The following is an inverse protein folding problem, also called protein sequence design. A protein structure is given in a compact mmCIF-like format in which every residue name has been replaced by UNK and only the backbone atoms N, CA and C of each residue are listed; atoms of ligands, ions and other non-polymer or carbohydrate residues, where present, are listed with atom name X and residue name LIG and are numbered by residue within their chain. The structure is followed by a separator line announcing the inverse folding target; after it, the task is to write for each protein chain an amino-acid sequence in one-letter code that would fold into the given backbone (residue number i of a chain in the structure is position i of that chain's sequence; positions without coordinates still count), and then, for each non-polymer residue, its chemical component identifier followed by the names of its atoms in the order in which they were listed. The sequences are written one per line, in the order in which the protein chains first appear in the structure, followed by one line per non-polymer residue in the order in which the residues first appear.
data_IF_059351560371
#
_entry.id   IF_059351560371
#
_cell.length_a   1.000
_cell.length_b   1.000
_cell.length_c   1.000
_cell.angle_alpha   90.00
_cell.angle_beta   90.00
_cell.angle_gamma   90.00
#
_symmetry.space_group_name_H-M   'P 1'
#
loop_
_entity.id
_entity.type
_entity.pdbx_description
1 polymer ?
#
# COMPACT_ATOMS: atom_id res chain seq x y z
N UNK A 1 5.38 -8.83 1.94
CA UNK A 1 6.86 -8.15 2.00
C UNK A 1 6.97 -7.90 3.55
N UNK A 2 8.39 -8.30 4.06
CA UNK A 2 9.35 -7.87 4.32
C UNK A 2 10.51 -6.67 4.66
N UNK A 3 10.96 -6.20 6.01
CA UNK A 3 11.99 -4.87 6.31
C UNK A 3 12.59 -5.26 7.30
N UNK A 4 13.83 -4.88 7.31
CA UNK A 4 14.79 -5.01 8.56
C UNK A 4 14.85 -3.77 9.25
N UNK A 5 15.31 -3.62 10.32
CA UNK A 5 15.17 -2.06 11.66
C UNK A 5 15.33 -1.18 10.95
N UNK A 6 16.49 -0.69 9.55
CA UNK A 6 16.44 0.42 9.27
C UNK A 6 15.03 0.48 7.79
N UNK A 7 14.23 -0.19 7.98
CA UNK A 7 13.23 -0.23 6.97
C UNK A 7 13.94 -0.20 5.47
N UNK A 8 14.54 -0.86 5.58
CA UNK A 8 15.38 -1.68 4.49
C UNK A 8 14.39 -2.97 3.88
N UNK A 9 14.08 -2.69 2.70
CA UNK A 9 13.47 -4.26 2.04
C UNK A 9 14.48 -5.52 2.15
N UNK A 10 13.99 -6.33 2.98
CA UNK A 10 14.59 -7.92 3.17
C UNK A 10 13.97 -8.59 2.02
N UNK A 11 12.72 -9.15 1.83
CA UNK A 11 11.67 -9.67 0.90
C UNK A 11 10.78 -9.30 0.61
N UNK A 12 10.38 -9.78 -0.44
CA UNK A 12 9.19 -9.44 -1.36
C UNK A 12 8.81 -10.33 -2.01
N UNK A 13 7.29 -10.79 -2.28
CA UNK A 13 6.65 -12.37 -2.83
C UNK A 13 6.75 -11.39 -4.45
N UNK A 14 7.04 -11.80 -5.63
CA UNK A 14 6.80 -11.94 -7.28
C UNK A 14 5.37 -10.86 -7.54
N UNK A 15 4.82 -11.31 -6.78
CA UNK A 15 3.34 -10.61 -7.08
C UNK A 15 3.83 -9.27 -6.11
N UNK A 16 4.18 -8.97 -5.34
CA UNK A 16 4.53 -7.24 -4.43
C UNK A 16 5.65 -6.31 -6.34
N UNK A 17 6.48 -7.22 -6.57
CA UNK A 17 7.40 -6.74 -7.40
C UNK A 17 6.76 -6.52 -8.55
N UNK A 18 5.45 -7.23 -9.02
CA UNK A 18 4.87 -7.07 -10.19
C UNK A 18 3.81 -6.09 -10.37
N UNK A 19 3.32 -6.02 -8.96
CA UNK A 19 2.43 -4.90 -8.84
C UNK A 19 3.24 -3.31 -9.06
N UNK A 20 4.26 -3.15 -8.52
CA UNK A 20 5.11 -2.09 -8.52
C UNK A 20 5.87 -2.01 -9.83
N UNK A 21 6.17 -2.82 -10.69
CA UNK A 21 6.51 -2.82 -11.41
C UNK A 21 7.96 -2.82 -11.61
N UNK A 22 8.46 -3.64 -10.43
CA UNK A 22 9.91 -4.17 -10.42
C UNK A 22 10.18 -5.23 -11.27
N UNK A 23 11.50 -5.48 -11.69
CA UNK A 23 12.40 -6.70 -11.95
C UNK A 23 12.60 -7.27 -10.77
N UNK A 24 12.26 -8.66 -10.47
CA UNK A 24 12.47 -9.86 -9.15
C UNK A 24 13.83 -9.70 -8.84
N UNK A 25 14.06 -9.73 -7.56
CA UNK A 25 14.90 -8.80 -6.45
C UNK A 25 15.41 -8.09 -6.58
N UNK A 26 14.71 -7.09 -7.55
CA UNK A 26 15.29 -4.94 -7.47
C UNK A 26 14.60 -4.41 -6.21
N UNK A 27 13.79 -4.89 -5.63
CA UNK A 27 13.27 -4.28 -4.39
C UNK A 27 14.13 -4.61 -3.24
N UNK A 28 15.06 -5.70 -3.61
CA UNK A 28 15.47 -6.28 -1.97
C UNK A 28 17.07 -5.17 -2.05
N UNK A 29 17.29 -4.91 -0.60
CA UNK A 29 18.09 -3.90 -0.06
C UNK A 29 17.13 -2.22 -0.13
N UNK A 30 16.50 -1.86 -0.86
CA UNK A 30 16.26 -0.64 -1.21
C UNK A 30 15.18 -0.33 0.08
N UNK A 31 15.36 1.12 0.40
CA UNK A 31 14.76 1.69 1.41
C UNK A 31 13.01 1.87 1.01
N UNK A 32 12.34 1.54 2.06
CA UNK A 32 10.77 1.60 2.14
C UNK A 32 10.03 2.91 0.73
N UNK A 33 10.89 3.99 1.45
CA UNK A 33 10.61 5.24 1.08
C UNK A 33 10.47 5.66 -0.44
N UNK A 34 11.12 4.22 -1.24
CA UNK A 34 11.65 4.31 -2.51
C UNK A 34 10.11 4.28 -3.52
N UNK A 35 9.33 4.06 -2.49
CA UNK A 35 8.02 3.47 -3.01
C UNK A 35 7.02 4.14 -2.88
N UNK A 36 7.25 5.41 -2.61
CA UNK A 36 6.02 6.33 -2.26
C UNK A 36 6.58 7.93 -2.20
N UNK A 37 5.55 8.64 -2.51
CA UNK A 37 6.15 10.33 -2.62
C UNK A 37 6.45 11.09 -1.36
N UNK A 38 7.08 11.68 -1.12
CA UNK A 38 7.48 12.23 0.14
C UNK A 38 6.25 12.95 0.59
N UNK A 39 5.04 13.55 0.46
CA UNK A 39 4.15 13.38 1.53
C UNK A 39 4.16 11.95 2.07
N UNK A 40 4.06 11.01 1.45
CA UNK A 40 3.57 9.56 1.92
C UNK A 40 5.23 8.76 3.06
N UNK A 41 6.29 9.48 2.50
CA UNK A 41 7.53 9.44 3.32
C UNK A 41 7.07 9.91 4.78
N UNK A 42 6.70 11.09 4.73
CA UNK A 42 6.35 11.37 6.36
C UNK A 42 5.08 10.83 6.83
N UNK A 43 4.20 10.20 6.19
CA UNK A 43 3.41 9.96 7.27
C UNK A 43 3.85 8.38 7.75
N UNK A 44 4.67 7.16 6.31
CA UNK A 44 5.44 6.42 6.97
C UNK A 44 6.39 6.35 7.75
N UNK A 45 7.27 7.53 8.12
CA UNK A 45 8.16 7.80 8.87
C UNK A 45 7.52 7.71 10.95
N UNK A 46 6.42 8.36 10.71
CA UNK A 46 5.18 8.54 12.39
C UNK A 46 4.95 6.56 12.82
N UNK A 47 4.48 5.94 11.48
CA UNK A 47 4.09 4.81 11.30
C UNK A 47 5.52 3.83 11.80
N UNK A 48 6.66 3.82 11.12
CA UNK A 48 7.55 3.44 11.19
C UNK A 48 7.85 3.34 13.17
N UNK A 49 7.84 4.26 13.63
CA UNK A 49 7.89 4.44 15.14
C UNK A 49 7.17 3.88 15.77
N UNK A 50 6.09 3.92 15.09
CA UNK A 50 4.65 3.55 15.93
C UNK A 50 5.08 1.69 15.99
N UNK A 51 5.22 1.33 14.76
CA UNK A 51 5.93 -0.39 14.67
C UNK A 51 7.31 -0.54 15.90
N UNK A 52 7.89 0.09 15.63
CA UNK A 52 9.03 -0.08 16.81
C UNK A 52 8.49 -0.46 17.75
N UNK A 53 7.30 0.39 18.75
CA UNK A 53 6.96 0.48 19.79
C UNK A 53 5.48 -1.03 19.96
N UNK A 54 6.10 -1.51 18.69
CA UNK A 54 4.33 -2.82 18.90
C UNK A 54 3.39 -2.50 18.02
N UNK A 55 3.33 -2.02 17.25
CA UNK A 55 1.83 -0.96 17.34
C UNK A 55 1.93 -2.05 15.69
N UNK A 56 0.69 -2.68 15.60
CA UNK A 56 0.40 -3.32 14.03
C UNK A 56 -0.93 -2.19 13.94
N UNK A 57 -1.00 -1.87 12.53
CA UNK A 57 -1.72 -1.44 11.84
C UNK A 57 -1.84 -1.52 10.41
N UNK A 58 -3.33 -1.62 9.78
CA UNK A 58 -3.84 -1.38 8.61
C UNK A 58 -5.10 -0.57 8.21
N UNK A 59 -4.09 -0.12 6.63
CA UNK A 59 -4.89 1.33 6.59
C UNK A 59 -4.58 1.19 4.66
N UNK A 60 -5.53 1.71 3.83
CA UNK A 60 -5.09 2.78 2.45
C UNK A 60 -3.36 3.15 2.57
N UNK A 61 -2.70 3.03 1.39
CA UNK A 61 -1.77 3.55 1.76
C UNK A 61 -1.29 3.87 0.22
N UNK A 62 -1.02 5.02 -0.37
CA UNK A 62 -0.24 4.66 -1.84
C UNK A 62 0.72 4.58 -2.27
N UNK A 63 1.07 3.52 -2.67
CA UNK A 63 2.67 3.58 -3.57
C UNK A 63 2.86 3.89 -4.16
N UNK A 64 4.66 4.04 -5.15
CA UNK A 64 4.73 4.71 -6.43
C UNK A 64 5.53 3.22 -7.11
N UNK A 65 4.62 3.27 -8.69
CA UNK A 65 5.60 1.83 -9.16
C UNK A 65 6.86 2.69 -9.69
N UNK A 66 7.70 1.95 -10.35
CA UNK A 66 9.29 2.23 -10.89
C UNK A 66 8.74 3.00 -12.22
N UNK A 67 7.05 3.40 -13.24
CA UNK A 67 7.19 3.96 -14.06
C UNK A 67 7.03 5.88 -13.46
N UNK A 68 6.35 5.93 -12.12
CA UNK A 68 6.25 6.93 -11.88
C UNK A 68 4.96 7.18 -11.15
N UNK A 69 4.07 6.26 -11.75
CA UNK A 69 2.18 5.49 -11.81
C UNK A 69 1.77 5.37 -10.04
N UNK A 70 0.65 6.00 -9.95
CA UNK A 70 0.59 5.47 -8.46
C UNK A 70 -0.42 4.24 -8.21
N UNK A 71 -0.67 3.63 -7.14
CA UNK A 71 -1.20 2.47 -6.74
C UNK A 71 -2.07 3.05 -5.30
N UNK A 72 -2.93 2.97 -5.43
CA UNK A 72 -3.98 2.53 -3.91
C UNK A 72 -3.96 0.80 -3.45
N UNK A 73 -3.40 0.79 -2.38
CA UNK A 73 -2.96 -0.76 -1.71
C UNK A 73 -4.06 -0.20 -0.19
N UNK A 74 -4.42 -1.63 0.24
CA UNK A 74 -4.64 -1.87 1.72
C UNK A 74 -2.95 -2.14 2.04
N UNK A 75 -2.61 -1.47 3.33
CA UNK A 75 -0.90 -2.15 3.74
C UNK A 75 -1.76 -2.33 5.17
N UNK A 76 -1.95 -3.81 5.37
CA UNK A 76 -1.09 -4.28 6.61
C UNK A 76 0.09 -4.69 7.27
N UNK A 77 0.74 -4.23 8.05
CA UNK A 77 2.07 -4.02 9.17
C UNK A 77 1.87 -4.69 10.23
N UNK A 78 3.14 -5.65 10.66
CA UNK A 78 2.78 -5.81 11.89
C UNK A 78 4.78 -5.86 12.31
N UNK A 79 4.95 -5.71 13.39
CA UNK A 79 6.63 -5.50 14.01
C UNK A 79 7.37 -7.11 13.89
N UNK A 80 8.06 -7.52 13.58
CA UNK A 80 8.74 -8.54 13.95
C UNK A 80 9.15 -8.47 15.15
N UNK A 81 9.05 -9.20 16.46
CA UNK A 81 10.08 -9.13 17.66
C UNK A 81 10.62 -10.16 18.00
N UNK A 82 11.96 -10.30 18.12
CA UNK A 82 12.91 -10.93 18.19
C UNK A 82 12.40 -11.87 19.72
N UNK A 83 12.76 -13.25 19.99
CA UNK A 83 12.98 -13.76 21.13
C UNK A 83 13.03 -12.69 22.52
N UNK A 84 14.08 -12.51 22.52
CA UNK A 84 14.66 -10.89 23.15
C UNK A 84 14.06 -9.81 23.75
N UNK A 85 12.40 -9.58 22.81
CA UNK A 85 12.07 -8.76 23.00
C UNK A 85 12.60 -7.49 21.83
N UNK A 86 13.29 -7.17 21.00
CA UNK A 86 14.05 -6.60 20.09
C UNK A 86 13.16 -6.42 19.05
N UNK A 87 12.89 -5.41 18.23
CA UNK A 87 12.37 -4.98 17.12
C UNK A 87 13.83 -5.51 16.65
N UNK A 88 13.28 -6.31 15.16
CA UNK A 88 14.20 -6.65 14.23
C UNK A 88 13.70 -6.40 12.72
N UNK A 89 12.69 -5.62 12.60
CA UNK A 89 11.94 -5.16 11.24
C UNK A 89 10.45 -5.65 11.35
N UNK A 90 9.96 -5.12 10.05
CA UNK A 90 8.20 -5.53 10.46
C UNK A 90 8.23 -6.50 9.39
N UNK A 91 6.74 -6.73 8.99
CA UNK A 91 6.05 -7.95 7.47
C UNK A 91 5.13 -6.62 7.28
N UNK A 92 4.63 -6.88 5.85
CA UNK A 92 3.87 -6.45 5.35
C UNK A 92 3.12 -6.68 4.60
N UNK A 93 1.54 -7.12 4.79
CA UNK A 93 0.73 -7.52 3.32
C UNK A 93 -0.01 -6.20 3.14
N UNK A 94 0.14 -6.35 1.76
CA UNK A 94 -0.16 -5.55 0.36
C UNK A 94 -1.36 -5.79 -0.59
N UNK A 95 -2.43 -5.15 -0.15
CA UNK A 95 -3.27 -5.45 -1.46
C UNK A 95 -3.68 -4.36 -2.39
N UNK A 96 -3.70 -4.67 -3.53
CA UNK A 96 -4.08 -3.52 -4.29
C UNK A 96 -5.70 -3.58 -4.48
N UNK A 97 -6.12 -2.22 -4.31
CA UNK A 97 -7.86 -2.21 -4.54
C UNK A 97 -7.74 -1.29 -5.45
N UNK A 98 -6.67 -0.51 -6.09
CA UNK A 98 -6.94 0.26 -6.87
C UNK A 98 -8.24 -0.38 -8.29
N UNK A 99 -8.27 -1.59 -9.24
CA UNK A 99 -9.45 -1.80 -9.62
C UNK A 99 -10.78 -2.00 -8.85
N UNK A 100 -10.63 -2.21 -7.96
CA UNK A 100 -11.84 -2.38 -7.19
C UNK A 100 -12.72 -0.94 -6.78
N UNK A 101 -11.75 -0.14 -6.36
CA UNK A 101 -12.44 1.33 -6.48
C UNK A 101 -12.46 1.67 -7.67
N UNK A 102 -12.10 1.71 -8.59
CA UNK A 102 -12.27 1.75 -10.01
C UNK A 102 -13.81 1.21 -10.47
N UNK A 103 -13.77 -0.05 -10.12
CA UNK A 103 -15.22 -0.46 -10.44
C UNK A 103 -16.21 0.05 -9.31
N UNK A 104 -15.79 0.28 -8.59
CA UNK A 104 -16.87 0.91 -7.41
C UNK A 104 -17.32 2.56 -8.04
N UNK A 105 -16.72 3.54 -8.76
CA UNK A 105 -16.48 4.87 -9.15
C UNK A 105 -17.73 4.85 -9.81
N UNK A 106 -17.34 4.21 -11.17
CA UNK A 106 -17.65 3.40 -12.55
C UNK A 106 -19.21 3.33 -12.48
N UNK A 107 -19.64 2.28 -11.53
CA UNK A 107 -21.00 1.76 -11.14
C UNK A 107 -21.46 2.37 -10.37
N UNK A 108 -21.03 3.58 -9.66
CA UNK A 108 -21.64 4.82 -9.12
C UNK A 108 -22.09 6.08 -10.17
N UNK A 109 -21.17 6.27 -11.07
CA UNK A 109 -21.05 7.16 -12.29
C UNK A 109 -22.88 6.51 -12.73
N UNK A 110 -22.67 5.28 -13.29
CA UNK A 110 -23.50 4.97 -14.10
C UNK A 110 -25.00 4.76 -13.29
N UNK A 111 -25.07 4.40 -12.15
CA UNK A 111 -26.22 4.98 -11.58
C UNK A 111 -27.00 5.82 -11.50
N UNK A 112 -26.05 7.02 -10.95
CA UNK A 112 -26.60 8.20 -11.14
C UNK A 112 -26.91 8.70 -12.44
N UNK A 113 -26.12 8.24 -13.64
CA UNK A 113 -27.03 8.87 -14.55
C UNK A 113 -28.63 8.31 -14.61
N UNK A 114 -28.84 6.88 -14.83
CA UNK A 114 -29.84 5.99 -15.05
C UNK A 114 -30.88 7.02 -14.24
N UNK A 115 -30.27 7.04 -12.47
CA UNK A 115 -31.26 7.86 -11.96
C UNK A 115 -31.77 9.15 -12.76
N UNK A 116 -31.10 10.35 -13.10
CA UNK A 116 -31.45 11.12 -13.70
C UNK A 116 -31.96 10.80 -15.06
N UNK A 117 -31.88 10.06 -16.17
CA UNK A 117 -32.53 10.11 -17.21
C UNK A 117 -34.13 9.31 -16.86
N UNK A 118 -34.55 8.56 -15.70
CA UNK A 118 -35.84 8.11 -14.98
C UNK A 118 -36.20 9.56 -14.54
N UNK A 119 -35.92 10.25 -13.79
CA UNK A 119 -36.86 11.17 -13.37
C UNK A 119 -37.17 12.54 -14.75
N UNK A 120 -36.29 12.24 -16.11
CA UNK A 120 -36.67 13.43 -17.14
C UNK A 120 -37.78 12.46 -17.64
N UNK A 121 -37.29 11.60 -17.68
CA UNK A 121 -38.61 10.77 -18.62
C UNK A 121 -40.07 10.82 -17.99
N UNK A 122 -39.85 11.09 -16.63
CA UNK A 122 -41.30 10.64 -15.83
C UNK A 122 -41.91 12.02 -15.87
N UNK A 123 -41.18 13.07 -16.52
CA UNK A 123 -42.14 14.61 -16.43
C UNK A 123 -42.77 14.80 -17.93
#
# INVERSE_FOLDING_TARGET
MASNTDANTIYVNPRMEQMLGFEPGEMNGRHLFSFMDEKNVELAKSKIERRKNGISEEHPFEFIRKDGTKILATLKTSPLIGADGKYRGALAAVNNITEQINAEHEKAKIQAQLFHSSKLAAK
#
